data_IF_750448989603
#
_entry.id   IF_750448989603
#
_cell.length_a   1.000
_cell.length_b   1.000
_cell.length_c   1.000
_cell.angle_alpha   90.00
_cell.angle_beta   90.00
_cell.angle_gamma   90.00
#
_symmetry.space_group_name_H-M   'P 1'
#
loop_
_entity.id
_entity.type
_entity.pdbx_description
1 polymer ?
#
# COMPACT_ATOMS: atom_id res chain seq x y z
N UNK A 1 17.42 -3.23 -10.55
CA UNK A 1 16.10 -2.71 -10.47
C UNK A 1 15.29 -3.88 -9.80
N UNK A 2 14.32 -2.94 -9.01
CA UNK A 2 13.01 -4.07 -8.34
C UNK A 2 12.05 -4.61 -8.87
N UNK A 3 11.44 -6.07 -8.70
CA UNK A 3 10.26 -5.97 -9.17
C UNK A 3 9.37 -6.26 -8.72
N UNK A 4 8.06 -6.20 -8.83
CA UNK A 4 6.79 -5.93 -8.05
C UNK A 4 6.20 -7.11 -6.90
N UNK A 5 7.75 -8.15 -7.50
CA UNK A 5 7.66 -9.43 -6.63
C UNK A 5 8.50 -8.98 -5.22
N UNK A 6 9.34 -7.92 -5.26
CA UNK A 6 10.47 -7.45 -4.43
C UNK A 6 9.63 -6.62 -3.64
N UNK A 7 8.78 -5.55 -4.13
CA UNK A 7 7.65 -4.42 -3.56
C UNK A 7 6.95 -5.17 -2.41
N UNK A 8 6.09 -6.14 -3.41
CA UNK A 8 5.11 -7.20 -2.12
C UNK A 8 5.86 -8.02 -0.95
N UNK A 9 6.86 -8.76 -1.45
CA UNK A 9 7.83 -8.42 -0.08
C UNK A 9 8.43 -8.01 1.13
N UNK A 10 8.26 -6.53 0.57
CA UNK A 10 9.06 -5.25 1.42
C UNK A 10 7.86 -5.38 2.28
N UNK A 11 6.73 -5.46 1.63
CA UNK A 11 5.37 -4.69 2.07
C UNK A 11 4.67 -5.66 3.43
N UNK A 12 5.49 -7.05 3.12
CA UNK A 12 5.34 -8.60 3.86
C UNK A 12 6.08 -8.25 4.84
N UNK A 13 7.39 -8.02 4.57
CA UNK A 13 7.96 -8.02 5.67
C UNK A 13 7.93 -6.87 6.90
N UNK A 14 7.19 -5.68 6.82
CA UNK A 14 7.20 -4.85 7.33
C UNK A 14 5.52 -5.14 8.23
N UNK A 15 5.37 -5.94 8.58
CA UNK A 15 4.58 -6.42 9.40
C UNK A 15 5.22 -7.49 10.45
N UNK A 16 6.34 -7.83 10.71
CA UNK A 16 7.43 -8.90 11.41
C UNK A 16 8.14 -8.10 11.97
N UNK A 17 8.33 -8.25 13.07
CA UNK A 17 9.21 -7.68 14.55
C UNK A 17 10.01 -7.34 13.92
N UNK A 18 11.21 -8.15 13.11
CA UNK A 18 12.54 -7.54 12.53
C UNK A 18 12.46 -8.08 10.52
N UNK A 19 12.20 -6.58 10.09
CA UNK A 19 11.84 -7.06 9.00
C UNK A 19 13.59 -7.67 8.14
N UNK A 20 12.73 -8.78 6.86
CA UNK A 20 14.39 -9.58 6.18
C UNK A 20 13.33 -9.34 5.12
N UNK A 21 13.98 -9.20 4.12
CA UNK A 21 13.54 -9.88 2.44
C UNK A 21 14.89 -10.23 1.76
N UNK A 22 15.06 -11.70 1.27
CA UNK A 22 15.85 -11.80 1.05
C UNK A 22 16.66 -10.84 -0.52
N UNK A 23 17.73 -10.85 -0.66
CA UNK A 23 18.23 -10.07 -2.14
C UNK A 23 18.03 -8.81 -1.55
N UNK A 24 17.76 -8.21 -0.69
CA UNK A 24 17.25 -6.69 -0.14
C UNK A 24 17.97 -6.54 1.03
N UNK A 25 18.71 -5.33 1.05
CA UNK A 25 19.46 -4.92 2.43
C UNK A 25 18.78 -4.42 2.85
N UNK A 26 18.03 -4.16 4.41
CA UNK A 26 17.67 -3.29 4.78
C UNK A 26 18.68 -2.16 5.45
N UNK A 27 17.92 -0.90 5.24
CA UNK A 27 18.58 0.46 5.61
C UNK A 27 18.38 0.79 6.80
N UNK A 28 17.32 0.89 7.18
CA UNK A 28 17.07 1.94 8.04
C UNK A 28 15.19 1.86 8.59
N UNK A 29 15.01 2.05 9.66
CA UNK A 29 13.34 0.81 10.42
C UNK A 29 12.86 2.60 10.74
N UNK A 30 11.79 2.99 10.55
CA UNK A 30 11.35 3.96 11.18
C UNK A 30 9.93 3.94 11.97
N UNK A 31 10.29 4.38 13.20
CA UNK A 31 9.58 4.10 14.52
C UNK A 31 9.45 2.45 14.85
N UNK A 32 8.82 2.23 15.62
CA UNK A 32 8.56 1.04 16.42
C UNK A 32 7.72 0.20 15.77
N UNK A 33 7.57 -1.03 15.42
CA UNK A 33 5.93 -1.93 14.96
C UNK A 33 5.02 -2.00 16.47
N UNK A 34 5.44 -1.27 17.24
CA UNK A 34 4.00 -1.48 18.68
C UNK A 34 3.61 -0.52 18.40
N UNK A 35 4.00 0.22 17.75
CA UNK A 35 3.04 2.07 17.38
C UNK A 35 2.42 2.31 16.12
N UNK A 36 1.71 3.25 16.10
CA UNK A 36 0.75 3.38 15.29
C UNK A 36 1.57 3.01 13.48
N UNK A 37 2.18 4.14 13.54
CA UNK A 37 2.87 4.61 11.75
C UNK A 37 4.00 3.85 12.01
N UNK A 38 4.54 2.77 11.13
CA UNK A 38 5.80 2.44 11.03
C UNK A 38 6.08 1.99 9.54
N UNK A 39 7.64 1.81 8.95
CA UNK A 39 7.81 1.42 7.79
C UNK A 39 9.56 1.23 7.89
N UNK A 40 9.99 0.63 6.93
CA UNK A 40 11.22 -0.13 6.48
C UNK A 40 12.06 1.14 5.37
N UNK A 41 13.13 0.81 5.19
CA UNK A 41 13.70 1.42 3.95
C UNK A 41 14.75 0.58 3.75
N UNK A 42 14.43 -0.25 2.17
CA UNK A 42 15.28 -1.18 1.70
C UNK A 42 16.02 -0.77 0.57
N UNK A 43 16.93 -1.76 0.13
CA UNK A 43 17.86 -1.34 -1.16
C UNK A 43 18.28 -2.85 -1.68
N UNK A 44 17.87 -2.75 -3.17
CA UNK A 44 18.49 -3.60 -4.39
C UNK A 44 19.32 -2.46 -5.28
N UNK A 45 20.12 -3.10 -6.01
CA UNK A 45 21.14 -2.33 -6.51
C UNK A 45 20.93 -0.62 -5.97
N UNK A 46 20.70 0.05 -7.11
CA UNK A 46 20.42 1.38 -7.23
C UNK A 46 18.88 1.81 -7.16
N UNK A 47 18.39 1.08 -6.90
CA UNK A 47 16.72 1.44 -6.26
C UNK A 47 16.46 0.83 -4.97
N UNK A 48 15.74 1.96 -4.27
CA UNK A 48 15.59 1.96 -2.70
C UNK A 48 14.14 1.99 -2.44
N UNK A 49 13.26 1.41 -1.48
CA UNK A 49 11.88 0.88 -1.00
C UNK A 49 11.62 1.31 -0.08
N UNK A 50 11.07 2.17 0.11
CA UNK A 50 10.13 2.64 1.09
C UNK A 50 8.69 1.29 1.60
N UNK A 51 8.96 0.29 2.36
CA UNK A 51 7.83 0.33 2.42
C UNK A 51 6.76 0.87 4.00
N UNK A 52 5.95 1.03 3.75
CA UNK A 52 4.86 1.72 4.86
C UNK A 52 3.92 0.01 5.32
N UNK A 53 3.93 0.03 7.09
CA UNK A 53 3.29 -1.01 7.26
C UNK A 53 1.43 -0.49 7.38
N UNK A 54 0.56 -1.38 6.97
CA UNK A 54 -0.79 -1.26 6.98
C UNK A 54 -0.89 -1.39 8.75
N UNK A 55 -2.28 -2.08 9.04
CA UNK A 55 -2.40 -2.28 10.60
C UNK A 55 -2.47 -3.72 10.57
N UNK A 56 -2.12 -4.01 11.70
CA UNK A 56 -2.09 -5.24 12.38
C UNK A 56 -3.13 -5.88 12.58
N UNK A 57 -4.29 -5.10 13.28
CA UNK A 57 -5.67 -6.04 13.76
C UNK A 57 -6.24 -6.51 12.10
N UNK A 58 -6.29 -7.70 11.34
CA UNK A 58 -6.60 -7.71 9.97
C UNK A 58 -7.83 -8.97 10.65
N UNK A 59 -7.80 -9.37 12.10
CA UNK A 59 -8.86 -10.39 12.28
C UNK A 59 -10.60 -9.36 12.55
N UNK A 60 -10.56 -8.28 12.54
CA UNK A 60 -12.17 -7.75 13.01
C UNK A 60 -12.22 -6.53 12.23
N UNK A 61 -11.39 -5.02 12.36
CA UNK A 61 -11.82 -3.61 11.93
C UNK A 61 -11.25 -3.18 10.76
N UNK A 62 -10.42 -3.90 9.38
CA UNK A 62 -10.25 -3.55 8.18
C UNK A 62 -11.25 -2.81 7.69
N UNK A 63 -12.22 -3.55 7.51
CA UNK A 63 -13.37 -2.58 6.74
C UNK A 63 -13.62 -1.32 7.07
N UNK A 64 -14.08 -1.80 8.41
CA UNK A 64 -14.32 -0.19 9.64
C UNK A 64 -13.71 0.67 9.74
N UNK A 65 -12.56 0.41 10.00
CA UNK A 65 -11.18 1.38 10.12
C UNK A 65 -11.16 2.04 8.88
N UNK A 66 -10.77 1.26 7.69
CA UNK A 66 -10.44 2.06 6.38
C UNK A 66 -11.83 3.06 6.31
N UNK A 67 -12.90 2.49 6.18
CA UNK A 67 -14.22 3.03 5.92
C UNK A 67 -14.19 4.54 6.58
N UNK A 68 -14.02 4.67 7.81
CA UNK A 68 -13.99 5.71 8.39
C UNK A 68 -12.53 6.68 7.68
N UNK A 69 -11.63 6.07 7.21
CA UNK A 69 -10.57 7.10 6.48
C UNK A 69 -10.78 7.74 4.84
N UNK A 70 -12.04 6.89 4.54
CA UNK A 70 -12.26 7.57 3.27
C UNK A 70 -12.66 8.97 3.15
N UNK A 71 -12.58 9.55 3.85
CA UNK A 71 -12.78 10.88 3.51
C UNK A 71 -11.86 12.16 4.23
N UNK A 72 -10.75 11.98 5.20
CA UNK A 72 -10.42 12.32 6.18
C UNK A 72 -8.76 11.68 5.75
N UNK A 73 -8.00 12.99 6.13
CA UNK A 73 -6.25 12.36 6.30
C UNK A 73 -6.00 11.93 7.72
N UNK A 74 -5.46 10.92 7.01
CA UNK A 74 -5.11 9.56 8.46
C UNK A 74 -4.17 10.41 9.00
N UNK A 75 -4.29 10.27 10.93
CA UNK A 75 -3.22 10.80 12.03
C UNK A 75 -1.85 10.02 11.51
N UNK A 76 -1.59 9.28 10.90
CA UNK A 76 -0.39 8.55 10.31
C UNK A 76 -0.03 9.36 9.30
N UNK A 77 -0.61 10.05 8.45
CA UNK A 77 0.37 10.75 7.73
C UNK A 77 1.24 11.42 8.14
N UNK A 78 1.29 12.27 9.12
CA UNK A 78 2.28 13.18 9.33
C UNK A 78 3.84 12.31 9.80
N UNK A 79 3.72 11.55 10.65
CA UNK A 79 5.07 10.92 10.75
C UNK A 79 5.17 9.95 9.90
N UNK A 80 4.39 9.54 8.61
CA UNK A 80 4.73 9.41 7.52
C UNK A 80 5.70 9.96 6.68
N UNK A 81 5.01 11.39 6.77
CA UNK A 81 5.99 12.20 5.91
C UNK A 81 7.58 12.67 6.11
N UNK A 82 7.16 12.68 7.79
CA UNK A 82 8.51 13.10 8.31
C UNK A 82 9.65 12.15 7.92
N UNK A 83 9.12 10.58 8.24
CA UNK A 83 9.94 9.46 8.26
C UNK A 83 10.39 9.26 6.62
N UNK A 84 9.57 9.83 5.53
CA UNK A 84 10.07 9.97 4.02
C UNK A 84 10.86 10.49 3.81
N UNK A 85 11.19 11.88 3.99
CA UNK A 85 11.84 12.60 4.10
C UNK A 85 13.36 12.13 4.61
N UNK A 86 13.51 11.47 5.51
CA UNK A 86 14.55 11.19 6.35
C UNK A 86 15.22 9.84 5.23
N UNK A 87 14.09 8.84 4.66
CA UNK A 87 14.38 7.94 4.07
C UNK A 87 14.80 8.51 2.68
N UNK A 88 14.57 9.19 1.99
CA UNK A 88 14.80 10.15 0.54
C UNK A 88 16.37 10.56 1.05
N UNK A 89 16.59 11.41 2.52
CA UNK A 89 18.17 11.25 2.43
C UNK A 89 18.87 10.64 2.36
N UNK A 90 18.67 9.48 2.98
CA UNK A 90 19.29 8.13 3.29
C UNK A 90 20.00 7.42 2.12
N UNK A 91 18.44 7.07 1.44
CA UNK A 91 18.65 6.51 0.38
C UNK A 91 19.98 6.53 -0.72
N UNK A 92 20.02 8.06 -0.76
CA UNK A 92 21.46 8.50 -2.02
C UNK A 92 21.25 7.70 -3.55
N UNK A 93 19.27 7.87 -3.77
CA UNK A 93 19.14 7.54 -5.17
C UNK A 93 18.21 9.09 -5.67
N UNK A 94 18.11 8.41 -7.01
CA UNK A 94 17.40 9.94 -7.74
C UNK A 94 16.19 9.40 -7.62
N UNK A 95 15.08 10.35 -7.50
CA UNK A 95 13.52 10.09 -7.58
C UNK A 95 12.95 8.84 -8.39
N UNK A 96 13.23 8.99 -9.20
CA UNK A 96 13.05 7.45 -10.53
C UNK A 96 13.23 5.99 -9.72
N UNK A 97 14.39 6.09 -8.55
CA UNK A 97 14.73 5.36 -8.42
C UNK A 97 14.41 4.77 -6.80
N UNK A 98 13.81 6.10 -6.26
CA UNK A 98 12.95 5.83 -5.07
C UNK A 98 11.57 5.45 -4.68
N UNK A 99 11.41 4.23 -4.94
CA UNK A 99 10.05 3.60 -4.60
C UNK A 99 9.33 3.53 -3.66
N UNK A 100 8.22 4.20 -3.58
CA UNK A 100 7.34 4.08 -2.45
C UNK A 100 6.19 3.14 -2.67
N UNK A 101 6.17 2.42 -1.39
CA UNK A 101 5.02 0.65 -1.52
C UNK A 101 4.35 0.75 -0.16
N UNK A 102 3.25 0.18 -0.12
CA UNK A 102 2.53 -0.24 1.18
C UNK A 102 1.05 -1.13 0.58
N UNK A 103 0.64 -2.01 2.05
CA UNK A 103 -0.29 -2.63 1.97
C UNK A 103 -1.39 -2.28 2.67
N UNK A 104 -2.55 -1.99 2.25
CA UNK A 104 -4.17 -2.15 3.24
C UNK A 104 -3.85 -0.23 3.42
N UNK A 105 -3.92 0.11 4.77
CA UNK A 105 -3.96 1.30 5.11
C UNK A 105 -2.34 2.30 4.93
N UNK A 106 -1.41 1.29 5.18
CA UNK A 106 -0.27 1.57 4.39
C UNK A 106 0.03 1.97 2.65
N UNK A 107 -0.87 1.48 1.82
CA UNK A 107 -0.90 1.65 0.45
C UNK A 107 -1.52 2.87 0.71
N UNK A 108 -2.01 3.19 1.68
CA UNK A 108 -3.50 4.50 1.53
C UNK A 108 -2.24 5.83 1.66
N UNK A 109 -1.56 5.44 2.74
CA UNK A 109 -0.47 6.56 3.20
C UNK A 109 0.94 6.58 2.19
N UNK A 110 0.85 5.30 1.85
CA UNK A 110 1.93 5.56 0.13
C UNK A 110 1.64 6.32 -0.91
N UNK A 111 0.36 5.96 -1.14
CA UNK A 111 -0.05 7.01 -2.38
C UNK A 111 -0.42 8.48 -2.12
N UNK A 112 -0.86 8.72 -0.71
CA UNK A 112 -0.91 10.44 -0.43
C UNK A 112 0.76 10.76 -0.09
N UNK A 113 1.66 9.94 0.44
CA UNK A 113 2.95 10.00 0.23
C UNK A 113 3.98 10.66 -0.80
N UNK A 114 3.29 9.79 -1.87
CA UNK A 114 3.85 9.79 -3.36
C UNK A 114 3.65 11.20 -4.16
N UNK A 115 1.67 11.43 -4.15
CA UNK A 115 0.92 12.06 -4.72
C UNK A 115 1.39 13.86 -4.31
N UNK A 116 1.44 13.93 -2.68
CA UNK A 116 1.77 15.21 -2.00
C UNK A 116 3.39 15.36 -2.07
N UNK A 117 4.22 14.36 -2.42
CA UNK A 117 5.94 14.90 -2.87
C UNK A 117 5.91 15.67 -3.86
N UNK A 118 6.84 16.81 -3.69
CA UNK A 118 7.28 17.85 -4.81
C UNK A 118 7.21 17.63 -5.85
N UNK A 119 8.23 16.50 -5.81
CA UNK A 119 7.91 15.22 -7.34
C UNK A 119 7.49 13.89 -6.75
N UNK A 120 6.52 13.69 -7.76
CA UNK A 120 5.76 12.55 -7.60
C UNK A 120 6.42 11.20 -7.73
N UNK A 121 6.49 10.47 -6.92
CA UNK A 121 7.87 9.35 -6.29
C UNK A 121 6.73 8.20 -7.60
N UNK A 122 7.44 7.36 -7.86
CA UNK A 122 7.57 5.62 -8.24
C UNK A 122 6.54 4.78 -6.95
N UNK A 123 5.38 4.46 -7.53
CA UNK A 123 4.40 3.71 -6.46
C UNK A 123 3.57 2.70 -6.87
N UNK A 124 4.06 1.49 -5.50
CA UNK A 124 2.98 0.55 -5.76
C UNK A 124 2.08 0.30 -4.55
N UNK A 125 0.78 0.12 -5.21
CA UNK A 125 0.39 -0.28 -3.71
C UNK A 125 -0.63 -1.61 -3.61
N UNK A 126 -0.91 -2.20 -2.67
CA UNK A 126 -1.25 -3.78 -2.50
C UNK A 126 -2.44 -3.65 -1.79
N UNK A 127 -3.42 -4.29 -2.59
CA UNK A 127 -5.15 -4.13 -1.30
C UNK A 127 -5.28 -2.50 -0.58
N UNK A 128 -5.01 -1.65 -1.21
CA UNK A 128 -4.76 -0.18 -0.63
C UNK A 128 -5.68 0.63 -0.93
N UNK A 129 -6.78 1.29 0.03
CA UNK A 129 -7.55 1.89 -0.43
C UNK A 129 -7.65 3.29 -1.29
N UNK A 130 -9.39 3.78 -1.40
CA UNK A 130 -9.41 4.90 -2.33
C UNK A 130 -8.86 6.24 -1.31
N UNK A 131 -7.74 7.01 -1.56
CA UNK A 131 -7.26 7.66 -1.29
C UNK A 131 -7.59 9.29 -1.60
N UNK A 132 -8.61 9.16 -2.88
CA UNK A 132 -8.29 11.07 -3.98
C UNK A 132 -9.43 11.91 -2.98
N UNK A 133 -10.14 11.82 -2.00
CA UNK A 133 -10.67 12.61 -0.95
C UNK A 133 -9.88 12.97 -0.10
N UNK A 134 -9.14 11.98 0.30
CA UNK A 134 -8.10 12.30 1.85
C UNK A 134 -6.83 13.13 0.77
N UNK A 135 -6.43 13.33 -0.29
CA UNK A 135 -5.85 13.96 -1.14
C UNK A 135 -6.25 15.16 -1.43
N UNK A 136 -7.15 15.54 -2.13
CA UNK A 136 -7.77 16.63 -2.04
C UNK A 136 -8.46 17.51 -1.19
N UNK A 137 -8.63 16.86 0.21
CA UNK A 137 -9.16 17.38 1.19
C UNK A 137 -8.00 18.71 1.23
N UNK A 138 -8.33 19.71 1.59
CA UNK A 138 -6.99 20.79 1.80
C UNK A 138 -7.81 21.33 3.31
N UNK A 139 -6.83 21.34 4.58
CA UNK A 139 -7.20 22.30 5.62
C UNK A 139 -6.50 23.81 4.61
N UNK A 140 -6.78 24.41 3.54
CA UNK A 140 -6.18 25.02 3.52
C UNK A 140 -7.25 25.83 2.12
N UNK A 141 -8.84 26.21 2.49
CA UNK A 141 -9.78 27.01 2.22
C UNK A 141 -10.14 26.17 0.59
N UNK A 142 -10.54 27.46 -0.26
CA UNK A 142 -11.08 27.31 -1.65
C UNK A 142 -10.18 26.84 -2.63
N UNK A 143 -8.84 27.76 -2.55
CA UNK A 143 -7.95 27.79 -3.77
C UNK A 143 -6.78 26.63 -3.46
N UNK A 144 -6.58 26.60 -2.42
CA UNK A 144 -5.95 25.36 -1.94
C UNK A 144 -6.46 23.98 -2.36
N UNK A 145 -7.50 23.81 -2.33
CA UNK A 145 -8.45 22.55 -3.02
C UNK A 145 -8.23 22.55 -4.52
N UNK A 146 -8.19 23.87 -5.18
CA UNK A 146 -8.33 24.03 -6.89
C UNK A 146 -6.39 23.43 -6.96
N UNK A 147 -5.87 23.97 -6.40
CA UNK A 147 -4.46 23.78 -6.23
C UNK A 147 -3.64 22.15 -6.17
N UNK A 148 -4.71 21.11 -5.56
CA UNK A 148 -4.74 20.15 -5.20
C UNK A 148 -4.75 19.36 -6.73
N UNK A 149 -6.45 19.84 -7.10
CA UNK A 149 -6.94 19.17 -7.82
C UNK A 149 -6.04 18.85 -8.82
N UNK A 150 -5.65 20.46 -9.38
CA UNK A 150 -4.49 20.30 -10.79
C UNK A 150 -3.37 19.36 -10.66
N UNK A 151 -2.62 19.36 -9.51
CA UNK A 151 -1.70 18.33 -8.99
C UNK A 151 -2.39 17.35 -9.08
N UNK A 152 -3.05 16.87 -8.79
CA UNK A 152 -4.07 15.73 -8.60
C UNK A 152 -3.82 14.75 -10.11
N UNK A 153 -4.79 16.19 -10.54
CA UNK A 153 -5.14 15.85 -12.37
C UNK A 153 -4.07 15.66 -13.26
N UNK A 154 -2.81 16.64 -12.63
CA UNK A 154 -1.61 16.32 -13.51
C UNK A 154 -1.07 15.11 -12.88
N UNK A 155 -1.32 14.72 -11.86
CA UNK A 155 -0.06 13.46 -11.01
C UNK A 155 -0.77 12.04 -11.82
N UNK A 156 -2.26 12.26 -12.34
CA UNK A 156 -3.16 11.18 -13.05
C UNK A 156 -3.03 10.98 -14.26
N UNK A 157 -2.61 11.75 -15.05
CA UNK A 157 -2.48 12.04 -16.27
C UNK A 157 -0.78 11.91 -16.89
N UNK A 158 -0.20 12.10 -16.07
CA UNK A 158 1.57 11.94 -16.10
C UNK A 158 2.24 11.55 -15.47
N UNK A 159 1.52 10.70 -14.99
CA UNK A 159 2.42 9.52 -13.87
C UNK A 159 2.18 8.11 -14.06
N UNK A 160 3.04 8.01 -14.90
CA UNK A 160 3.06 6.33 -15.84
C UNK A 160 3.48 5.36 -14.48
N UNK A 161 4.23 5.82 -13.25
CA UNK A 161 4.96 5.47 -12.61
C UNK A 161 3.86 4.74 -11.20
N UNK A 162 2.51 5.06 -11.07
CA UNK A 162 1.90 4.16 -10.34
C UNK A 162 0.97 2.96 -10.75
N UNK A 163 1.48 1.90 -9.72
CA UNK A 163 0.72 0.82 -10.02
C UNK A 163 -0.40 0.01 -8.66
N UNK A 164 -1.46 -0.14 -8.92
CA UNK A 164 -2.31 -0.46 -8.24
C UNK A 164 -2.54 -2.08 -8.15
N UNK A 165 -2.01 -2.98 -7.35
CA UNK A 165 -2.46 -4.35 -7.18
C UNK A 165 -3.41 -4.72 -6.41
N UNK A 166 -4.64 -5.46 -6.28
CA UNK A 166 -5.39 -5.96 -5.84
C UNK A 166 -5.79 -7.67 -6.28
N UNK A 167 -5.91 -8.26 -4.82
CA UNK A 167 -6.66 -9.96 -5.25
C UNK A 167 -8.57 -9.19 -5.55
N UNK A 168 -8.77 -10.18 -5.91
CA UNK A 168 -10.25 -10.34 -6.45
C UNK A 168 -10.84 -10.94 -5.29
N UNK A 169 -12.00 -10.31 -4.65
CA UNK A 169 -12.82 -10.29 -3.11
C UNK A 169 -12.48 -9.21 -2.18
N UNK A 170 -10.93 -8.41 -2.31
CA UNK A 170 -11.02 -7.63 -1.20
C UNK A 170 -11.96 -6.78 -1.41
N UNK A 171 -12.47 -6.62 -0.46
CA UNK A 171 -13.66 -5.62 -0.46
C UNK A 171 -12.84 -4.37 0.41
N UNK A 172 -11.59 -3.58 0.47
CA UNK A 172 -11.04 -2.75 0.84
C UNK A 172 -10.56 -1.63 -0.37
N UNK A 173 -10.65 -2.31 -0.93
CA UNK A 173 -10.08 -1.53 -2.28
C UNK A 173 -11.20 -1.31 -3.02
N UNK A 174 -11.87 -2.37 -3.14
CA UNK A 174 -13.12 -2.26 -3.72
C UNK A 174 -14.52 -1.01 -3.11
N UNK A 175 -14.40 -0.90 -1.90
CA UNK A 175 -15.20 -0.49 -1.18
C UNK A 175 -15.14 1.12 -0.84
N UNK A 176 -14.11 1.90 -1.03
CA UNK A 176 -12.81 2.90 -0.17
C UNK A 176 -13.06 3.95 -1.17
N UNK A 177 -13.71 4.13 -2.29
CA UNK A 177 -14.22 5.26 -3.00
C UNK A 177 -12.63 5.47 -4.17
N UNK A 178 -12.77 6.28 -4.84
CA UNK A 178 -11.57 6.93 -5.59
C UNK A 178 -10.49 7.07 -5.59
N UNK A 179 -9.40 6.10 -6.35
CA UNK A 179 -8.41 5.81 -6.17
C UNK A 179 -7.38 7.17 -6.61
N UNK A 180 -6.57 7.34 -5.98
CA UNK A 180 -5.21 8.27 -6.61
C UNK A 180 -4.64 8.04 -7.94
N UNK A 181 -4.49 6.94 -8.04
CA UNK A 181 -3.60 6.18 -9.02
C UNK A 181 -4.65 5.88 -10.54
N UNK A 182 -4.20 5.47 -11.73
CA UNK A 182 -4.99 5.28 -12.82
C UNK A 182 -4.66 4.05 -12.86
N UNK A 183 -3.63 3.37 -13.23
CA UNK A 183 -3.76 2.12 -13.58
C UNK A 183 -4.02 0.89 -12.47
N UNK A 184 -4.95 -0.23 -12.60
CA UNK A 184 -5.13 -1.30 -11.70
C UNK A 184 -5.03 -2.54 -12.13
N UNK A 185 -4.20 -3.29 -11.29
CA UNK A 185 -4.21 -4.86 -11.72
C UNK A 185 -4.97 -5.68 -10.76
N UNK A 186 -6.21 -6.33 -10.88
CA UNK A 186 -6.56 -7.43 -10.32
C UNK A 186 -6.32 -8.71 -10.66
N UNK A 187 -5.69 -9.44 -9.60
CA UNK A 187 -5.16 -10.79 -9.63
C UNK A 187 -6.40 -11.60 -9.40
N UNK A 188 -6.46 -12.74 -10.02
CA UNK A 188 -7.55 -13.71 -9.59
C UNK A 188 -6.94 -14.66 -8.38
N UNK A 189 -7.97 -14.36 -7.54
CA UNK A 189 -7.79 -15.00 -6.32
C UNK A 189 -8.55 -16.42 -6.09
N UNK A 190 -8.06 -17.87 -6.58
CA UNK A 190 -8.63 -19.56 -6.38
C UNK A 190 -8.32 -19.19 -4.53
N UNK A 191 -7.62 -18.58 -4.30
CA UNK A 191 -7.21 -19.45 -2.64
C UNK A 191 -7.89 -19.26 -1.33
N UNK A 192 -9.10 -17.86 -2.05
CA UNK A 192 -9.97 -17.26 -0.77
C UNK A 192 -11.87 -18.22 -1.01
N UNK A 193 -11.65 -18.64 -2.77
CA UNK A 193 -12.94 -18.95 -3.60
C UNK A 193 -13.62 -20.36 -2.78
N UNK A 194 -12.89 -21.14 -1.51
CA UNK A 194 -13.33 -22.32 -1.36
C UNK A 194 -13.30 -22.44 0.12
N UNK A 195 -13.59 -21.24 0.64
CA UNK A 195 -13.60 -21.63 2.32
C UNK A 195 -14.85 -22.22 2.77
N UNK A 196 -14.49 -23.62 2.66
CA UNK A 196 -15.73 -24.67 3.34
C UNK A 196 -16.56 -24.80 4.60
N UNK A 197 -17.58 -24.93 4.64
CA UNK A 197 -18.37 -25.40 6.10
C UNK A 197 -17.51 -25.85 6.66
N UNK A 198 -17.42 -27.01 6.52
CA UNK A 198 -16.47 -28.33 7.21
C UNK A 198 -14.97 -27.40 8.23
N UNK A 199 -14.63 -26.13 8.31
CA UNK A 199 -13.21 -25.66 8.74
C UNK A 199 -13.52 -24.61 9.83
N UNK A 200 -13.90 -25.84 10.63
CA UNK A 200 -14.44 -24.94 12.67
C UNK A 200 -15.23 -23.54 12.51
N UNK A 201 -16.43 -23.98 12.11
CA UNK A 201 -17.17 -22.88 12.80
C UNK A 201 -16.98 -22.65 14.45
N UNK A 202 -16.15 -21.72 15.14
CA UNK A 202 -16.56 -21.40 16.38
C UNK A 202 -17.86 -20.63 16.01
N UNK A 203 -19.24 -20.85 16.74
CA UNK A 203 -20.17 -20.72 16.83
C UNK A 203 -20.43 -19.31 17.90
N UNK A 204 -19.54 -18.24 18.16
CA UNK A 204 -18.84 -17.60 19.08
C UNK A 204 -18.82 -15.85 18.64
N UNK A 205 -18.39 -15.96 17.04
CA UNK A 205 -18.14 -14.80 16.78
C UNK A 205 -18.64 -13.80 15.47
N UNK A 206 -19.81 -13.89 15.12
CA UNK A 206 -20.76 -13.57 14.50
C UNK A 206 -19.92 -13.16 12.32
N UNK A 207 -18.96 -13.94 12.09
CA UNK A 207 -18.51 -12.79 10.52
C UNK A 207 -18.87 -14.37 9.51
N UNK A 208 -19.73 -13.95 8.60
CA UNK A 208 -20.30 -14.25 7.52
C UNK A 208 -18.62 -14.61 6.48
N UNK A 209 -19.14 -15.94 5.75
CA UNK A 209 -18.48 -16.40 4.87
C UNK A 209 -17.34 -15.40 3.71
N UNK A 210 -18.35 -14.34 3.50
CA UNK A 210 -18.47 -13.62 3.05
C UNK A 210 -17.22 -13.03 2.99
N UNK A 211 -17.75 -12.38 4.57
CA UNK A 211 -16.37 -11.53 5.64
C UNK A 211 -14.86 -12.34 5.36
N UNK A 212 -15.41 -13.75 5.69
CA UNK A 212 -13.85 -14.14 5.75
C UNK A 212 -12.93 -14.52 4.50
N UNK A 213 -13.55 -14.52 3.40
CA UNK A 213 -13.42 -14.36 2.19
C UNK A 213 -12.86 -13.09 1.92
N UNK A 214 -13.54 -11.93 2.28
CA UNK A 214 -12.88 -10.34 2.16
C UNK A 214 -11.41 -10.39 2.95
N UNK A 215 -11.50 -11.07 4.30
CA UNK A 215 -10.29 -10.85 4.75
C UNK A 215 -8.79 -11.69 4.47
N UNK A 216 -9.29 -13.15 3.54
CA UNK A 216 -8.46 -13.69 3.13
C UNK A 216 -7.79 -12.95 1.80
N UNK A 217 -8.70 -12.55 1.29
CA UNK A 217 -8.47 -11.59 -0.14
C UNK A 217 -7.01 -10.76 0.24
N UNK A 218 -7.62 -9.63 1.13
CA UNK A 218 -7.22 -8.94 1.86
C UNK A 218 -5.32 -9.06 2.20
N UNK A 219 -5.44 -10.62 2.55
CA UNK A 219 -3.93 -10.64 2.96
C UNK A 219 -2.52 -10.31 2.17
N UNK A 220 -1.59 -9.91 3.02
CA UNK A 220 -0.59 -9.62 2.22
C UNK A 220 0.19 -11.05 2.22
N UNK A 221 0.11 -11.81 2.44
CA UNK A 221 0.84 -13.09 2.51
C UNK A 221 -0.06 -13.69 1.33
N UNK A 222 -1.17 -13.60 1.56
CA UNK A 222 -1.91 -14.62 0.02
C UNK A 222 -1.73 -13.79 -1.28
N UNK A 223 -1.41 -12.28 -1.70
CA UNK A 223 -1.39 -11.31 -2.03
C UNK A 223 0.18 -11.48 -2.27
N UNK A 224 1.02 -12.17 -1.56
CA UNK A 224 2.24 -11.98 -2.57
C UNK A 224 2.54 -13.83 -2.94
N UNK A 225 2.15 -14.76 -2.69
CA UNK A 225 1.69 -15.80 -2.97
C UNK A 225 1.50 -15.63 -4.64
N UNK A 226 0.22 -15.10 -4.75
CA UNK A 226 -0.65 -14.59 -6.19
C UNK A 226 0.23 -13.67 -7.14
N UNK A 227 1.10 -12.16 -6.36
CA UNK A 227 2.18 -11.85 -7.17
C UNK A 227 3.29 -12.77 -8.09
N UNK A 228 3.46 -13.85 -7.04
CA UNK A 228 4.76 -14.74 -7.57
C UNK A 228 4.19 -15.67 -8.40
N UNK A 229 3.13 -15.86 -9.05
CA UNK A 229 2.40 -16.86 -9.85
C UNK A 229 2.60 -15.71 -11.39
N UNK A 230 2.66 -14.84 -11.26
CA UNK A 230 2.41 -13.83 -12.24
C UNK A 230 4.16 -13.60 -13.05
N UNK A 231 4.40 -14.09 -13.74
CA UNK A 231 5.85 -13.99 -14.61
C UNK A 231 6.00 -12.69 -14.42
N UNK A 232 5.38 -11.67 -14.91
CA UNK A 232 5.67 -10.57 -14.98
C UNK A 232 5.87 -9.52 -14.39
N UNK A 233 5.35 -10.12 -12.95
CA UNK A 233 5.63 -9.29 -11.69
C UNK A 233 6.73 -9.76 -10.97
N UNK A 234 7.69 -11.15 -11.69
CA UNK A 234 8.59 -11.27 -10.83
C UNK A 234 9.64 -10.43 -12.03
N UNK A 235 9.89 -9.67 -12.88
CA UNK A 235 10.69 -8.81 -13.82
C UNK A 235 11.07 -7.54 -13.20
N UNK A 236 12.46 -7.04 -13.21
CA UNK A 236 12.34 -5.64 -12.59
C UNK A 236 11.31 -4.84 -13.38
N UNK A 237 10.93 -3.40 -12.77
CA UNK A 237 9.88 -2.73 -13.08
C UNK A 237 10.66 -2.33 -13.86
N UNK A 238 10.11 -2.01 -15.04
CA UNK A 238 10.12 -0.73 -16.51
C UNK A 238 9.10 0.20 -16.46
N UNK A 239 9.50 1.76 -15.45
CA UNK A 239 9.08 2.52 -15.68
C UNK A 239 8.64 3.18 -17.40
N UNK A 240 7.88 2.80 -18.72
CA UNK A 240 8.43 3.44 -19.70
C UNK A 240 8.08 4.65 -20.09
#
# INVERSE_FOLDING_TARGET
MASVLDLAKCCSAVYEIAPSVLDLRLIEEYNRISHGFYAALFKKGDTAIFAVRGTDDVRYDIPNDIAIFSGSMPTQYRPARDALRLAIAQAKVTNENFIVTGHSLGGGLAALLSAKHNTPLPLVTFNAPGMLRAATASNFGLIGNLINRVRLSGYRNDFKKVLHIRSEHDAVSVGTGARIAGSTRTLANNQCGNISLAGRVSPALGVTQAGQRALCAHSMEGLVKLIAAEPEFTQPISWG
#
